data_IF_476252979313
#
_entry.id   IF_476252979313
#
_cell.length_a   1.000
_cell.length_b   1.000
_cell.length_c   1.000
_cell.angle_alpha   90.00
_cell.angle_beta   90.00
_cell.angle_gamma   90.00
#
_symmetry.space_group_name_H-M   'P 1'
#
loop_
_entity.id
_entity.type
_entity.pdbx_description
1 polymer ?
#
# COMPACT_ATOMS: atom_id res chain seq x y z
N UNK A 1 -4.71 -0.31 -28.59
CA UNK A 1 -3.95 0.50 -27.98
C UNK A 1 -5.32 0.48 -26.84
N UNK A 2 -4.82 -0.06 -25.58
CA UNK A 2 -5.95 0.54 -24.39
C UNK A 2 -5.52 1.69 -23.54
N UNK A 3 -6.21 2.36 -23.92
CA UNK A 3 -6.23 3.56 -22.88
C UNK A 3 -6.69 2.91 -21.49
N UNK A 4 -5.77 4.10 -20.94
CA UNK A 4 -5.72 4.35 -18.83
C UNK A 4 -5.92 5.25 -18.72
N UNK A 5 -6.50 5.75 -17.77
CA UNK A 5 -6.64 7.14 -17.49
C UNK A 5 -6.20 7.43 -15.79
N UNK A 6 -5.24 7.86 -15.21
CA UNK A 6 -5.18 8.31 -14.16
C UNK A 6 -5.22 9.65 -13.57
N UNK A 7 -6.44 9.58 -12.20
CA UNK A 7 -6.22 10.96 -11.86
C UNK A 7 -5.34 11.22 -10.48
N UNK A 8 -4.55 12.30 -10.37
CA UNK A 8 -3.74 13.04 -10.00
C UNK A 8 -4.61 13.75 -8.56
N UNK A 9 -4.38 12.87 -7.76
CA UNK A 9 -5.36 13.24 -6.16
C UNK A 9 -3.94 14.18 -5.14
N UNK A 10 -4.28 15.20 -4.87
CA UNK A 10 -3.53 16.07 -4.10
C UNK A 10 -3.97 16.04 -2.15
N UNK A 11 -3.29 15.71 -1.17
CA UNK A 11 -4.22 15.89 -0.43
C UNK A 11 -3.31 16.40 1.28
N UNK A 12 -3.60 16.76 1.58
CA UNK A 12 -2.93 17.43 3.17
C UNK A 12 -4.29 16.85 4.11
N UNK A 13 -3.93 16.35 5.05
CA UNK A 13 -4.71 16.20 6.38
C UNK A 13 -4.44 15.19 7.18
N UNK A 14 -4.79 14.88 8.21
CA UNK A 14 -4.81 13.22 8.85
C UNK A 14 -4.99 12.49 7.97
N UNK A 15 -4.51 11.17 8.92
CA UNK A 15 -4.90 9.66 8.17
C UNK A 15 -6.24 9.54 8.04
N UNK A 16 -6.94 9.82 8.98
CA UNK A 16 -8.51 9.51 9.66
C UNK A 16 -9.14 10.79 8.22
N UNK A 17 -8.51 11.93 8.20
CA UNK A 17 -9.82 12.67 7.16
C UNK A 17 -8.73 12.25 5.61
N UNK A 18 -8.37 11.45 6.00
CA UNK A 18 -8.01 10.88 3.85
C UNK A 18 -8.82 9.67 3.79
N UNK A 19 -8.80 8.88 4.93
CA UNK A 19 -9.70 7.90 4.86
C UNK A 19 -11.28 8.39 5.00
N UNK A 20 -11.92 9.36 5.01
CA UNK A 20 -12.94 9.95 4.95
C UNK A 20 -13.24 10.53 3.36
N UNK A 21 -12.15 10.56 3.05
CA UNK A 21 -11.53 11.68 1.44
C UNK A 21 -11.96 10.29 0.55
N UNK A 22 -10.92 9.38 0.55
CA UNK A 22 -10.73 7.76 -0.32
C UNK A 22 -12.11 7.18 0.07
N UNK A 23 -13.03 7.28 0.94
CA UNK A 23 -14.52 7.02 1.36
C UNK A 23 -15.21 7.20 0.11
N UNK A 24 -15.27 8.47 0.43
CA UNK A 24 -16.57 9.29 -0.15
C UNK A 24 -16.22 9.18 -1.93
N UNK A 25 -14.90 9.09 -2.26
CA UNK A 25 -14.66 8.89 -3.39
C UNK A 25 -15.12 7.67 -4.22
N UNK A 26 -14.16 6.08 -3.08
CA UNK A 26 -14.64 5.10 -3.71
C UNK A 26 -16.61 4.82 -3.72
N UNK A 27 -17.61 5.65 -2.91
CA UNK A 27 -18.61 5.09 -3.21
C UNK A 27 -19.35 5.82 -4.68
N UNK A 28 -18.58 6.66 -5.56
CA UNK A 28 -18.65 7.12 -6.40
C UNK A 28 -18.27 6.14 -7.71
N UNK A 29 -17.28 5.08 -7.43
CA UNK A 29 -16.56 4.48 -8.44
C UNK A 29 -17.17 3.07 -8.27
N UNK A 30 -16.64 2.16 -9.21
CA UNK A 30 -17.16 0.54 -9.59
C UNK A 30 -15.99 0.12 -8.57
N UNK A 31 -14.77 1.12 -8.26
CA UNK A 31 -14.15 0.10 -7.38
C UNK A 31 -15.07 -0.68 -6.06
N UNK A 32 -15.63 0.11 -5.46
CA UNK A 32 -15.63 -1.00 -4.08
C UNK A 32 -16.49 -1.37 -4.71
N UNK A 33 -17.66 -1.96 -5.88
CA UNK A 33 -18.49 -2.88 -6.17
C UNK A 33 -17.61 -4.19 -6.13
N UNK A 34 -16.59 -3.66 -7.32
CA UNK A 34 -15.43 -4.93 -7.56
C UNK A 34 -14.94 -5.12 -6.81
N UNK A 35 -14.32 -4.66 -5.32
CA UNK A 35 -13.34 -5.07 -4.00
C UNK A 35 -14.66 -6.25 -3.67
N UNK A 36 -15.79 -5.73 -3.30
CA UNK A 36 -16.71 -6.60 -2.53
C UNK A 36 -17.21 -8.30 -3.22
N UNK A 37 -17.28 -7.92 -4.88
CA UNK A 37 -17.34 -9.40 -5.67
C UNK A 37 -16.09 -10.14 -5.42
N UNK A 38 -15.03 -9.47 -5.30
CA UNK A 38 -13.55 -10.21 -5.16
C UNK A 38 -13.36 -11.05 -3.84
N UNK A 39 -13.91 -10.42 -2.86
CA UNK A 39 -14.09 -10.95 -1.20
C UNK A 39 -15.00 -11.85 -1.10
N UNK A 40 -16.25 -11.30 -1.59
CA UNK A 40 -17.46 -13.18 -1.44
C UNK A 40 -16.73 -14.03 -2.02
N UNK A 41 -15.66 -14.16 -3.55
CA UNK A 41 -15.02 -15.27 -3.87
C UNK A 41 -14.20 -16.09 -2.88
N UNK A 42 -13.12 -15.14 -1.77
CA UNK A 42 -12.18 -15.39 -1.13
C UNK A 42 -12.43 -16.30 0.23
N UNK A 43 -13.75 -15.08 1.19
CA UNK A 43 -14.05 -14.91 2.32
C UNK A 43 -13.93 -16.58 2.77
N UNK A 44 -14.03 -17.78 2.17
CA UNK A 44 -14.51 -18.96 2.70
C UNK A 44 -12.72 -19.46 3.01
N UNK A 45 -11.91 -18.56 2.47
CA UNK A 45 -9.95 -19.15 2.06
C UNK A 45 -9.35 -18.53 3.17
N UNK A 46 -9.75 -17.42 4.02
CA UNK A 46 -9.47 -16.53 4.66
C UNK A 46 -10.52 -16.32 5.65
N UNK A 47 -9.68 -15.95 7.01
CA UNK A 47 -10.09 -15.54 8.19
C UNK A 47 -8.93 -14.13 8.76
N UNK A 48 -9.45 -13.33 9.29
CA UNK A 48 -8.49 -12.47 10.43
C UNK A 48 -9.27 -12.77 11.71
N UNK A 49 -8.27 -12.83 12.59
CA UNK A 49 -8.59 -11.98 14.41
C UNK A 49 -8.13 -10.10 13.93
N UNK A 50 -9.82 -9.81 14.22
CA UNK A 50 -9.24 -8.28 14.67
C UNK A 50 -8.77 -7.65 15.45
N UNK A 51 -8.57 -8.73 16.94
CA UNK A 51 -7.86 -7.99 17.64
C UNK A 51 -6.03 -8.10 17.81
N UNK A 52 -5.92 -9.20 17.08
CA UNK A 52 -4.35 -10.00 16.67
C UNK A 52 -3.98 -8.32 15.56
N UNK A 53 -4.69 -8.26 14.98
CA UNK A 53 -4.73 -7.27 13.02
C UNK A 53 -4.28 -5.71 14.05
N UNK A 54 -5.51 -5.46 15.17
CA UNK A 54 -5.47 -4.53 15.82
C UNK A 54 -3.62 -4.17 16.04
N UNK A 55 -3.40 -5.07 17.05
CA UNK A 55 -2.10 -4.98 17.92
C UNK A 55 -1.00 -4.43 16.64
N UNK A 56 -1.36 -5.62 15.41
CA UNK A 56 0.11 -5.48 14.41
C UNK A 56 -0.10 -4.03 13.99
N UNK A 57 -1.36 -3.32 13.71
CA UNK A 57 -1.46 -2.32 13.08
C UNK A 57 -0.85 -1.24 14.34
N UNK A 58 -0.99 -1.31 15.78
CA UNK A 58 -0.51 -0.37 16.67
C UNK A 58 0.95 -0.30 16.66
N UNK A 59 1.83 -1.39 16.49
CA UNK A 59 2.83 -1.86 16.76
C UNK A 59 3.72 -0.78 14.99
N UNK A 60 2.99 -1.46 13.58
CA UNK A 60 3.49 -1.53 12.36
C UNK A 60 3.01 0.33 11.66
N UNK A 61 1.85 0.20 11.98
CA UNK A 61 1.08 1.33 11.02
C UNK A 61 0.11 1.83 11.60
N UNK A 62 0.22 2.52 12.90
CA UNK A 62 -1.07 3.34 13.77
C UNK A 62 -1.82 4.18 13.06
N UNK A 63 -0.89 4.75 11.83
CA UNK A 63 -1.46 5.91 11.08
C UNK A 63 -2.84 5.06 9.89
N UNK A 64 -2.43 4.11 9.58
CA UNK A 64 -3.17 3.57 8.99
C UNK A 64 -4.02 3.17 8.97
N UNK A 65 -4.23 2.57 10.55
CA UNK A 65 -5.27 2.44 11.38
C UNK A 65 -6.63 3.41 11.48
N UNK A 66 -6.01 4.61 11.60
CA UNK A 66 -6.64 5.83 11.75
C UNK A 66 -7.42 6.11 10.09
N UNK A 67 -6.68 5.88 9.29
CA UNK A 67 -7.32 6.16 7.93
C UNK A 67 -8.51 4.91 7.54
N UNK A 68 -8.33 3.71 8.36
CA UNK A 68 -9.04 2.79 8.03
C UNK A 68 -10.37 2.64 8.62
N UNK A 69 -10.67 3.77 10.00
CA UNK A 69 -11.34 4.15 11.19
C UNK A 69 -12.23 5.01 10.17
N UNK A 70 -11.77 6.27 8.81
CA UNK A 70 -11.97 7.48 8.51
C UNK A 70 -13.04 6.06 7.13
N UNK A 71 -12.13 5.62 6.42
CA UNK A 71 -13.09 4.59 5.35
C UNK A 71 -13.85 4.09 6.14
N UNK A 72 -14.43 3.21 7.24
CA UNK A 72 -15.21 3.08 8.16
C UNK A 72 -16.67 3.84 8.48
N UNK A 73 -15.76 4.79 8.57
CA UNK A 73 -17.11 6.35 8.91
C UNK A 73 -17.78 6.54 7.70
N UNK A 74 -17.26 6.81 6.70
CA UNK A 74 -18.20 6.49 5.33
C UNK A 74 -18.88 5.19 4.85
N UNK A 75 -17.83 4.60 4.71
CA UNK A 75 -18.66 3.43 3.90
C UNK A 75 -19.23 2.66 4.72
N UNK A 76 -19.62 2.62 6.31
CA UNK A 76 -20.23 1.51 6.96
C UNK A 76 -20.27 -0.03 7.10
N UNK A 77 -19.02 0.09 6.98
CA UNK A 77 -19.04 -1.69 6.81
C UNK A 77 -18.46 -2.08 8.35
N UNK A 78 -18.70 -3.27 8.50
CA UNK A 78 -18.12 -3.87 9.91
C UNK A 78 -16.46 -3.69 10.33
N UNK A 79 -15.48 -3.51 11.10
CA UNK A 79 -14.31 -2.91 11.25
C UNK A 79 -13.62 -4.49 10.19
N UNK A 80 -14.06 -5.51 10.88
CA UNK A 80 -13.54 -6.83 9.87
C UNK A 80 -13.13 -6.37 8.08
N UNK A 81 -14.63 -6.14 7.86
CA UNK A 81 -14.45 -5.78 6.74
C UNK A 81 -13.69 -5.13 6.04
N UNK A 82 -13.29 -3.60 6.59
CA UNK A 82 -12.38 -2.92 6.18
C UNK A 82 -11.35 -3.37 6.36
N UNK A 83 -11.18 -3.72 7.03
CA UNK A 83 -9.35 -4.53 7.43
C UNK A 83 -9.15 -5.43 6.43
N UNK A 84 -9.89 -6.44 5.86
CA UNK A 84 -10.05 -7.23 4.91
C UNK A 84 -9.62 -6.82 3.35
N UNK A 85 -10.81 -5.86 3.42
CA UNK A 85 -10.59 -5.04 2.09
C UNK A 85 -9.66 -4.26 1.68
N UNK A 86 -8.71 -3.26 2.82
CA UNK A 86 -8.07 -1.85 2.95
C UNK A 86 -6.74 -2.30 3.19
N UNK A 87 -6.94 -3.33 4.43
CA UNK A 87 -5.89 -3.15 5.30
C UNK A 87 -4.68 -3.92 4.57
N UNK A 88 -4.92 -5.25 3.88
CA UNK A 88 -3.67 -6.12 3.34
C UNK A 88 -2.34 -5.95 4.72
N UNK A 89 -3.38 -7.13 5.33
CA UNK A 89 -2.52 -7.76 6.07
C UNK A 89 -3.57 -9.20 5.84
N UNK A 90 -2.70 -10.42 6.06
CA UNK A 90 -3.24 -11.39 5.78
C UNK A 90 -3.72 -11.61 4.03
N UNK A 91 -3.66 -10.86 3.23
CA UNK A 91 -4.47 -10.81 1.97
C UNK A 91 -3.86 -12.27 1.44
N UNK A 92 -4.67 -12.91 1.07
CA UNK A 92 -4.23 -14.35 0.13
C UNK A 92 -3.71 -14.53 -1.58
N UNK A 93 -3.08 -14.81 -1.46
CA UNK A 93 -2.68 -15.32 -2.96
C UNK A 93 -2.02 -13.76 -4.34
N UNK A 94 -1.11 -13.60 -4.13
CA UNK A 94 -0.71 -12.49 -5.60
C UNK A 94 -0.67 -13.36 -6.29
N UNK A 95 -0.79 -13.27 -7.43
CA UNK A 95 -1.14 -13.66 -8.84
C UNK A 95 0.59 -13.25 -9.09
N UNK A 96 1.21 -14.05 -9.31
CA UNK A 96 2.64 -13.85 -10.45
C UNK A 96 2.31 -12.60 -11.07
N UNK A 97 3.70 -11.53 -11.12
CA UNK A 97 3.54 -10.65 -11.79
C UNK A 97 4.94 -10.18 -12.54
N UNK A 98 4.97 -9.58 -13.98
CA UNK A 98 5.62 -9.38 -14.31
C UNK A 98 6.11 -7.92 -13.70
N UNK A 99 6.89 -7.39 -13.24
CA UNK A 99 7.65 -5.77 -12.78
C UNK A 99 8.86 -5.58 -13.23
N UNK A 100 9.55 -4.77 -13.48
CA UNK A 100 10.95 -4.55 -14.05
C UNK A 100 11.11 -3.17 -13.12
N UNK A 101 12.25 -3.18 -12.12
CA UNK A 101 12.61 -2.01 -11.70
C UNK A 101 14.13 -2.01 -11.97
N UNK A 102 14.22 -0.61 -12.90
CA UNK A 102 16.04 -0.46 -13.20
C UNK A 102 16.41 0.46 -12.28
N UNK A 103 17.34 0.70 -11.58
CA UNK A 103 18.44 1.88 -10.62
C UNK A 103 19.83 2.09 -11.77
N UNK A 104 19.59 3.00 -11.49
CA UNK A 104 20.90 4.17 -12.41
C UNK A 104 21.57 4.65 -11.41
N UNK A 105 22.34 5.65 -11.59
CA UNK A 105 23.47 5.99 -10.95
C UNK A 105 22.80 7.24 -9.73
N UNK A 106 21.63 7.73 -10.01
CA UNK A 106 21.11 9.09 -9.63
C UNK A 106 19.60 8.61 -9.71
N UNK A 107 19.19 7.82 -10.46
CA UNK A 107 17.45 7.33 -11.02
C UNK A 107 16.94 6.40 -10.80
N UNK A 108 15.73 5.68 -10.44
CA UNK A 108 15.06 4.72 -10.75
C UNK A 108 13.79 4.56 -11.19
N UNK A 109 13.75 3.63 -12.54
CA UNK A 109 12.51 3.80 -13.20
C UNK A 109 11.81 2.24 -12.89
N UNK A 110 10.51 2.38 -13.00
CA UNK A 110 9.79 0.92 -13.04
C UNK A 110 8.96 0.79 -14.06
N UNK A 111 8.61 -0.17 -14.48
CA UNK A 111 7.38 -0.37 -15.33
C UNK A 111 6.61 -1.92 -14.08
N UNK A 112 5.35 -1.28 -14.71
CA UNK A 112 4.48 -1.98 -13.84
C UNK A 112 3.39 -3.07 -15.22
N UNK A 113 4.32 -4.73 -14.84
CA UNK A 113 3.19 -5.31 -16.10
C UNK A 113 2.02 -6.02 -15.78
N UNK A 114 0.96 -5.24 -14.94
CA UNK A 114 -0.34 -5.65 -15.13
C UNK A 114 -1.65 -5.50 -15.83
N UNK A 115 -2.50 -6.17 -16.11
CA UNK A 115 -3.42 -5.92 -16.69
C UNK A 115 -4.36 -4.80 -16.30
N UNK A 116 -4.68 -4.14 -17.07
CA UNK A 116 -5.01 -2.29 -16.68
C UNK A 116 -6.36 -2.70 -15.57
N UNK A 117 -6.94 -3.34 -15.77
CA UNK A 117 -8.35 -3.40 -15.11
C UNK A 117 -7.90 -3.63 -13.20
N UNK A 118 -6.52 -3.63 -13.32
CA UNK A 118 -6.09 -4.05 -12.03
C UNK A 118 -5.36 -2.49 -10.86
N UNK A 119 -5.35 -1.61 -12.18
CA UNK A 119 -4.84 -0.70 -11.40
C UNK A 119 -6.06 -0.18 -10.85
N UNK A 120 -5.63 1.09 -9.85
CA UNK A 120 -6.66 2.01 -9.38
C UNK A 120 -7.11 3.01 -10.07
N UNK A 121 -6.10 3.47 -10.81
CA UNK A 121 -6.32 4.90 -11.56
C UNK A 121 -5.67 6.03 -10.82
N UNK A 122 -5.18 5.94 -10.10
CA UNK A 122 -4.69 7.06 -9.29
C UNK A 122 -3.31 7.44 -8.40
N UNK A 123 -2.74 8.24 -8.82
CA UNK A 123 -1.63 9.07 -8.27
C UNK A 123 -2.18 9.79 -7.11
N UNK A 124 -1.72 9.85 -5.70
CA UNK A 124 -1.57 10.47 -4.43
C UNK A 124 -0.57 11.29 -4.10
N UNK A 125 -0.85 12.44 -4.01
CA UNK A 125 0.44 13.43 -3.57
C UNK A 125 -0.45 13.90 -2.08
N UNK A 126 0.35 13.07 -0.96
CA UNK A 126 -0.34 13.34 0.35
C UNK A 126 0.86 13.60 1.48
N UNK A 127 0.24 15.23 2.01
CA UNK A 127 1.16 15.35 3.08
C UNK A 127 0.35 15.00 4.29
N UNK A 128 0.63 14.38 5.18
CA UNK A 128 -0.01 14.02 6.69
C UNK A 128 0.09 15.26 7.81
N UNK A 129 -0.81 15.70 8.07
CA UNK A 129 -0.75 16.38 9.57
C UNK A 129 -0.45 15.67 11.17
N UNK A 130 -1.19 14.54 11.30
CA UNK A 130 -0.97 13.97 12.34
C UNK A 130 0.83 13.42 12.60
N UNK A 131 0.88 12.38 11.44
CA UNK A 131 2.42 11.92 11.65
C UNK A 131 2.59 11.15 10.20
N UNK A 132 3.75 10.99 9.64
CA UNK A 132 4.67 10.32 8.69
C UNK A 132 5.08 11.43 7.68
N UNK A 133 5.75 11.40 6.76
CA UNK A 133 6.69 11.78 5.75
C UNK A 133 5.54 11.84 4.64
N UNK A 134 5.34 13.43 4.25
CA UNK A 134 4.73 13.89 2.87
C UNK A 134 5.30 12.38 1.89
N UNK A 135 4.21 12.38 0.23
CA UNK A 135 4.90 11.26 0.07
C UNK A 135 3.66 11.33 -1.45
N UNK A 136 4.81 10.78 -2.78
CA UNK A 136 4.02 10.73 -3.76
C UNK A 136 4.25 9.41 -4.65
N UNK A 137 3.18 8.90 -5.20
CA UNK A 137 3.36 7.38 -5.79
C UNK A 137 1.47 7.23 -6.42
N UNK A 138 1.88 6.03 -7.38
CA UNK A 138 0.77 5.16 -7.78
C UNK A 138 0.03 4.91 -6.38
N UNK A 139 -1.62 4.96 -6.48
CA UNK A 139 -2.32 3.73 -5.50
C UNK A 139 -2.27 2.49 -5.93
N UNK A 140 -2.34 1.83 -4.94
CA UNK A 140 -2.29 0.45 -5.34
C UNK A 140 -3.81 -0.42 -3.79
N UNK A 141 -4.57 -0.82 -4.25
CA UNK A 141 -5.79 -1.56 -3.79
C UNK A 141 -6.04 -0.74 -2.81
N UNK A 142 -6.40 0.88 -3.31
CA UNK A 142 -6.79 2.13 -2.49
C UNK A 142 -6.03 2.82 -1.26
N UNK A 143 -5.63 1.38 -0.69
CA UNK A 143 -4.22 2.23 0.66
C UNK A 143 -3.09 2.28 0.36
N UNK A 144 -2.33 1.19 -0.70
CA UNK A 144 -1.34 0.96 -0.56
C UNK A 144 -0.66 1.30 -1.43
N UNK A 145 0.99 1.74 -1.64
CA UNK A 145 1.43 2.00 -2.98
C UNK A 145 2.92 0.93 -3.33
N UNK A 146 2.36 1.27 -4.58
CA UNK A 146 3.49 0.61 -5.67
C UNK A 146 4.86 0.52 -5.45
N UNK A 147 4.76 2.45 -5.78
CA UNK A 147 6.53 2.72 -5.70
C UNK A 147 5.86 3.89 -4.95
N UNK A 148 7.39 4.60 -5.14
CA UNK A 148 6.57 6.47 -4.69
C UNK A 148 8.16 6.58 -4.54
N UNK A 149 7.68 8.27 -3.95
CA UNK A 149 8.91 9.06 -3.51
C UNK A 149 8.41 9.77 -1.96
N UNK A 150 9.08 10.07 -1.06
CA UNK A 150 8.65 10.91 -0.33
C UNK A 150 9.62 12.10 0.00
N UNK A 151 9.00 12.97 1.15
CA UNK A 151 10.05 14.40 1.18
C UNK A 151 11.40 14.70 1.68
N UNK A 152 11.89 13.53 2.43
CA UNK A 152 13.14 13.35 2.60
C UNK A 152 13.75 12.47 1.25
N UNK A 153 13.28 12.65 -0.16
CA UNK A 153 13.86 12.34 -1.01
C UNK A 153 14.54 10.07 -0.79
N UNK A 154 13.71 9.88 -0.33
CA UNK A 154 13.93 8.11 -0.24
C UNK A 154 12.82 7.75 -1.50
N UNK A 155 13.12 6.68 -2.53
CA UNK A 155 12.81 5.96 -3.61
C UNK A 155 12.72 4.61 -3.08
N UNK A 156 11.42 4.04 -3.22
CA UNK A 156 10.85 2.66 -3.15
C UNK A 156 10.17 1.81 -4.78
N UNK A 157 10.94 0.79 -4.97
CA UNK A 157 10.03 0.23 -5.88
C UNK A 157 10.01 -1.64 -5.32
N UNK A 158 9.14 -2.20 -6.24
CA UNK A 158 9.38 -3.81 -5.26
C UNK A 158 8.98 -5.19 -6.48
N UNK A 159 9.98 -6.07 -6.53
CA UNK A 159 9.04 -7.06 -7.27
C UNK A 159 8.89 -8.29 -6.80
N UNK A 160 8.48 -8.78 -7.23
CA UNK A 160 7.56 -9.86 -6.65
C UNK A 160 8.47 -11.48 -6.59
N UNK A 161 9.20 -12.10 -5.73
CA UNK A 161 9.79 -13.09 -5.81
C UNK A 161 9.33 -14.29 -4.39
N UNK A 162 8.93 -15.00 -5.47
CA UNK A 162 8.35 -16.58 -5.37
C UNK A 162 9.43 -17.78 -4.82
N UNK A 163 9.73 -17.17 -3.58
CA UNK A 163 10.84 -17.68 -2.72
C UNK A 163 10.17 -18.52 -1.44
N UNK A 164 9.42 -17.98 -1.01
CA UNK A 164 8.76 -18.17 0.74
C UNK A 164 7.19 -19.06 0.28
N UNK A 165 6.42 -19.48 0.96
CA UNK A 165 5.34 -19.95 1.39
C UNK A 165 4.69 -18.89 1.77
N UNK A 166 3.49 -18.36 1.54
CA UNK A 166 2.51 -17.39 2.71
C UNK A 166 2.68 -17.58 3.72
N UNK A 167 2.68 -16.52 4.71
CA UNK A 167 2.71 -16.51 6.04
C UNK A 167 2.08 -15.07 6.47
N UNK A 168 1.82 -15.07 7.31
CA UNK A 168 0.58 -13.69 8.24
C UNK A 168 1.89 -13.26 8.10
N UNK A 169 1.02 -11.72 7.55
CA UNK A 169 2.12 -10.46 7.58
C UNK A 169 1.19 -9.47 6.13
N UNK A 170 2.22 -8.52 6.34
CA UNK A 170 1.66 -7.44 5.37
C UNK A 170 2.23 -7.24 4.18
N UNK A 171 1.06 -7.29 3.40
CA UNK A 171 1.65 -7.22 1.53
C UNK A 171 2.44 -6.28 0.88
N UNK A 172 2.61 -6.61 0.24
CA UNK A 172 4.32 -5.67 -0.52
C UNK A 172 3.45 -4.07 -0.52
N UNK A 173 2.45 -3.97 -1.32
CA UNK A 173 2.07 -2.78 -1.85
C UNK A 173 1.77 -1.92 0.02
N UNK A 174 1.23 -2.31 0.82
CA UNK A 174 1.33 -1.99 2.21
C UNK A 174 2.81 -1.58 3.09
N UNK A 175 3.68 -2.16 2.72
CA UNK A 175 4.64 -2.19 3.31
C UNK A 175 5.74 -1.42 2.48
N UNK A 176 5.50 -1.21 1.30
CA UNK A 176 5.74 -0.25 0.71
C UNK A 176 5.35 1.16 0.60
N UNK A 177 3.95 1.49 1.19
CA UNK A 177 3.62 3.03 1.63
C UNK A 177 4.18 3.28 3.15
N UNK A 178 4.43 1.78 3.75
CA UNK A 178 4.79 2.07 5.54
C UNK A 178 6.51 2.65 5.46
N UNK A 179 7.28 2.17 4.25
CA UNK A 179 8.32 2.70 3.71
C UNK A 179 8.29 4.25 3.95
N UNK A 180 7.79 4.77 2.82
CA UNK A 180 7.45 5.83 2.34
C UNK A 180 7.06 6.74 3.76
N UNK A 181 6.14 6.26 3.89
CA UNK A 181 5.67 7.05 5.58
C UNK A 181 6.48 6.59 6.63
N UNK A 182 7.28 6.11 6.57
CA UNK A 182 8.37 5.97 7.68
C UNK A 182 9.55 6.30 8.13
N UNK A 183 10.15 6.03 6.72
CA UNK A 183 11.65 5.58 6.83
C UNK A 183 12.06 7.18 5.68
N UNK A 184 13.24 7.79 6.16
CA UNK A 184 13.91 8.98 5.57
C UNK A 184 15.15 8.45 4.91
N UNK A 185 15.65 7.15 4.71
CA UNK A 185 16.85 6.95 4.07
C UNK A 185 16.85 4.90 4.07
N UNK A 186 17.47 4.62 3.69
CA UNK A 186 17.67 3.45 2.86
C UNK A 186 17.87 2.56 4.41
N UNK A 187 18.82 2.71 5.04
CA UNK A 187 18.99 2.31 6.45
C UNK A 187 17.89 2.16 7.04
N UNK A 188 17.18 3.30 7.12
CA UNK A 188 15.53 3.10 8.09
C UNK A 188 15.03 2.04 7.49
N UNK A 189 14.93 1.69 6.09
CA UNK A 189 13.71 1.22 5.34
C UNK A 189 13.92 -0.07 5.55
N UNK A 190 15.78 -0.87 5.48
CA UNK A 190 16.19 -1.79 5.64
C UNK A 190 15.51 -2.24 7.08
N UNK A 191 16.05 -1.15 8.14
CA UNK A 191 15.51 -1.78 9.31
C UNK A 191 13.66 -2.40 9.67
N UNK A 192 13.32 -1.32 8.55
CA UNK A 192 11.62 -1.90 9.20
C UNK A 192 11.74 -2.67 8.00
N UNK A 193 12.33 -3.17 7.12
CA UNK A 193 12.34 -4.55 6.07
C UNK A 193 12.25 -5.68 7.14
N UNK A 194 13.03 -5.87 7.93
CA UNK A 194 13.56 -6.50 9.39
C UNK A 194 12.59 -7.35 9.74
N UNK A 195 12.17 -5.97 10.66
CA UNK A 195 11.11 -6.36 11.37
C UNK A 195 9.83 -6.53 11.18
N UNK A 196 9.09 -5.91 10.13
CA UNK A 196 7.84 -5.91 10.00
C UNK A 196 7.51 -7.54 9.53
N UNK A 197 6.20 -8.15 9.70
CA UNK A 197 5.83 -8.80 9.39
C UNK A 197 5.38 -9.24 7.50
N UNK A 198 6.21 -10.10 6.88
CA UNK A 198 5.53 -10.04 5.55
C UNK A 198 4.91 -11.27 5.27
N UNK A 199 3.81 -11.28 4.21
CA UNK A 199 3.08 -12.17 3.66
C UNK A 199 3.80 -12.95 2.56
N UNK A 200 4.23 -12.28 2.20
CA UNK A 200 4.80 -12.90 0.82
C UNK A 200 6.89 -12.67 0.91
N UNK A 201 7.28 -13.42 0.24
CA UNK A 201 8.57 -12.81 -0.56
C UNK A 201 8.93 -11.85 -1.81
N UNK A 202 9.12 -10.53 -1.68
CA UNK A 202 9.42 -9.57 -2.68
C UNK A 202 10.81 -9.14 -2.34
N UNK A 203 11.27 -8.49 -3.51
CA UNK A 203 12.30 -8.00 -3.76
C UNK A 203 11.58 -6.03 -2.97
N UNK A 204 12.34 -5.85 -2.62
CA UNK A 204 12.49 -4.07 -2.37
C UNK A 204 13.34 -3.02 -3.60
N UNK A 205 13.49 -2.99 -3.96
CA UNK A 205 14.37 -1.59 -4.36
C UNK A 205 14.29 -0.28 -3.98
N UNK A 206 15.29 0.60 -3.23
CA UNK A 206 15.61 1.32 -2.34
C UNK A 206 16.69 2.82 -3.01
N UNK A 207 16.35 3.85 -2.88
CA UNK A 207 17.38 4.70 -3.31
C UNK A 207 16.90 6.07 -2.36
N UNK A 208 17.97 6.41 -1.83
CA UNK A 208 18.09 7.95 -1.00
C UNK A 208 18.38 9.17 -1.43
N UNK A 209 18.10 10.26 -1.37
CA UNK A 209 19.43 11.36 -1.79
C UNK A 209 20.53 11.43 -1.91
N UNK A 210 21.10 11.02 -0.61
CA UNK A 210 22.73 10.47 -0.45
C UNK A 210 23.21 9.65 -1.78
N UNK A 211 22.04 9.19 -2.12
CA UNK A 211 22.22 7.65 -3.33
C UNK A 211 22.58 6.68 -3.10
N UNK A 212 22.58 6.52 -1.39
CA UNK A 212 22.88 4.99 -1.30
C UNK A 212 21.50 4.26 -1.67
N UNK A 213 21.74 2.92 -1.77
CA UNK A 213 21.19 2.32 -2.35
C UNK A 213 21.05 0.42 -1.93
N UNK A 214 19.53 -0.23 -2.28
CA UNK A 214 19.31 -1.61 -1.72
C UNK A 214 18.52 -1.84 -2.32
#
# INVERSE_FOLDING_TARGET
>A
MQQVTSDIMTFRGSHFELGVKTGKWLQQTPLLKNREKEWKKRVPRFDIDVNETYQIFQTYAPQIWEELMGLQSILKMPTRQIILNFGHYRFTDLKESGCTVFQGKDFMVRNYDYHPATYDGRYLLYQPTDSGLAQIGPVSRVTGRMDGMNESGLTMGYNFMHRKKPANGFVCYMIGRLILENCRNVTEAIQLLKEIPHRSSFSYILMDKSLNHA
#
